data_IF_051149848098
#
_entry.id   IF_051149848098
#
_cell.length_a   1.000
_cell.length_b   1.000
_cell.length_c   1.000
_cell.angle_alpha   90.00
_cell.angle_beta   90.00
_cell.angle_gamma   90.00
#
_symmetry.space_group_name_H-M   'P 1'
#
loop_
_entity.id
_entity.type
_entity.pdbx_description
1 polymer ?
#
# COMPACT_ATOMS: atom_id res chain seq x y z
N UNK A 1 -5.20 13.87 -7.42
CA UNK A 1 -6.15 12.66 -6.79
C UNK A 1 -5.48 11.69 -5.35
N UNK A 2 -5.68 11.88 -4.71
CA UNK A 2 -5.71 11.16 -3.42
C UNK A 2 -6.33 9.96 -3.66
N UNK A 3 -5.79 8.69 -3.34
CA UNK A 3 -6.51 7.64 -3.28
C UNK A 3 -6.09 6.68 -2.65
N UNK A 4 -6.87 5.91 -1.59
CA UNK A 4 -6.97 4.94 -0.34
C UNK A 4 -7.29 3.96 -1.04
N UNK A 5 -6.47 2.83 -0.90
CA UNK A 5 -7.05 1.03 -1.38
C UNK A 5 -7.14 0.74 0.17
N UNK A 6 -8.39 0.09 0.90
CA UNK A 6 -8.36 -0.79 1.99
C UNK A 6 -8.15 -1.94 1.70
N UNK A 7 -6.89 -2.42 2.05
CA UNK A 7 -6.96 -4.36 2.19
C UNK A 7 -5.82 -4.69 0.74
N UNK A 8 -4.28 -4.67 1.73
CA UNK A 8 -3.52 -5.00 0.68
C UNK A 8 -3.32 -6.54 0.37
N UNK A 9 -4.16 -7.27 0.04
CA UNK A 9 -3.79 -7.98 -0.83
C UNK A 9 -3.31 -8.24 -2.10
N UNK A 10 -3.59 -9.13 -3.16
CA UNK A 10 -2.45 -9.43 -4.49
C UNK A 10 -3.75 -8.17 -5.46
N UNK A 11 -4.68 -7.98 -5.11
CA UNK A 11 -5.81 -6.95 -6.03
C UNK A 11 -5.34 -5.41 -5.51
N UNK A 12 -5.39 -5.14 -4.02
CA UNK A 12 -5.21 -4.50 -3.15
C UNK A 12 -3.82 -3.27 -4.19
N UNK A 13 -2.92 -4.39 -3.61
CA UNK A 13 -1.57 -3.86 -4.06
C UNK A 13 -1.54 -3.52 -5.64
N UNK A 14 -1.87 -4.42 -6.48
CA UNK A 14 -1.78 -4.36 -7.79
C UNK A 14 -2.37 -2.71 -8.28
N UNK A 15 -3.64 -2.58 -7.71
CA UNK A 15 -4.35 -1.41 -8.32
C UNK A 15 -3.49 -0.41 -7.29
N UNK A 16 -2.81 -0.33 -6.11
CA UNK A 16 -1.72 0.26 -5.92
C UNK A 16 -0.55 0.87 -6.47
N UNK A 17 -0.28 0.20 -7.33
CA UNK A 17 0.82 0.23 -8.25
C UNK A 17 0.26 1.01 -9.21
N UNK A 18 -0.42 0.80 -10.21
CA UNK A 18 -1.53 1.14 -11.07
C UNK A 18 -1.05 2.42 -10.85
N UNK A 19 -1.92 3.28 -9.59
CA UNK A 19 -2.25 4.23 -9.57
C UNK A 19 -1.23 5.53 -9.03
N UNK A 20 0.00 4.52 -8.45
CA UNK A 20 0.87 5.91 -7.60
C UNK A 20 1.73 6.27 -7.98
N UNK A 21 1.53 5.86 -9.71
CA UNK A 21 2.65 6.67 -10.75
C UNK A 21 1.79 8.11 -11.49
N UNK A 22 0.87 7.90 -11.10
CA UNK A 22 -0.41 9.67 -11.08
C UNK A 22 -0.86 10.17 -10.10
N UNK A 23 -0.92 9.27 -9.15
CA UNK A 23 -2.20 10.07 -7.81
C UNK A 23 -1.47 9.60 -6.49
N UNK A 24 -1.52 10.65 -5.72
CA UNK A 24 -1.07 10.51 -4.26
C UNK A 24 -1.85 8.88 -3.81
N UNK A 25 -1.22 7.76 -3.74
CA UNK A 25 -1.78 6.74 -2.91
C UNK A 25 -1.24 5.98 -1.55
N UNK A 26 -2.47 5.61 -0.64
CA UNK A 26 -2.45 4.79 0.66
C UNK A 26 -2.72 3.74 0.41
N UNK A 27 -1.94 2.84 0.88
CA UNK A 27 -2.69 1.33 0.97
C UNK A 27 -2.85 0.82 2.33
N UNK A 28 -3.74 0.24 2.72
CA UNK A 28 -4.20 0.31 4.29
C UNK A 28 -4.18 -1.26 4.12
N UNK A 29 -3.69 -1.95 5.12
CA UNK A 29 -3.78 -3.48 5.67
C UNK A 29 -4.47 -3.51 6.92
N UNK A 30 -5.14 -4.53 7.33
CA UNK A 30 -5.96 -4.86 9.18
C UNK A 30 -4.16 -5.02 10.16
N UNK A 31 -2.97 -5.56 9.42
CA UNK A 31 -2.48 -5.91 10.32
C UNK A 31 -1.34 -5.35 10.37
N UNK A 32 -0.58 -4.69 11.48
CA UNK A 32 0.27 -3.57 11.52
C UNK A 32 1.43 -4.40 11.54
N UNK A 33 1.98 -5.75 11.58
CA UNK A 33 2.74 -6.18 10.84
C UNK A 33 3.37 -6.65 9.59
N UNK A 34 2.21 -6.63 8.97
CA UNK A 34 2.07 -6.96 7.39
C UNK A 34 2.64 -5.34 6.77
N UNK A 35 1.56 -4.58 7.45
CA UNK A 35 2.07 -2.94 7.23
C UNK A 35 3.77 -2.82 7.00
N UNK A 36 4.03 -3.37 8.38
CA UNK A 36 5.69 -2.86 8.34
C UNK A 36 6.45 -3.61 7.67
N UNK A 37 6.46 -4.89 7.31
CA UNK A 37 7.04 -5.97 6.56
C UNK A 37 7.16 -5.14 5.06
N UNK A 38 5.73 -5.00 4.70
CA UNK A 38 5.40 -3.67 3.12
C UNK A 38 6.48 -2.70 3.41
N UNK A 39 6.27 -1.94 4.55
CA UNK A 39 7.64 -0.84 4.80
C UNK A 39 8.92 -1.10 4.45
N UNK A 40 9.75 -2.00 5.33
CA UNK A 40 10.49 -2.38 5.31
C UNK A 40 11.17 -3.13 4.04
N UNK A 41 10.41 -3.59 3.49
CA UNK A 41 10.92 -4.43 1.97
C UNK A 41 10.79 -3.34 0.96
N UNK A 42 9.68 -3.04 0.86
CA UNK A 42 9.28 -1.75 -0.43
C UNK A 42 8.55 -3.04 -1.05
N UNK A 43 8.17 -4.20 -0.92
CA UNK A 43 7.07 -4.93 -1.27
C UNK A 43 6.04 -5.72 -0.46
N UNK A 44 4.97 -6.72 -1.19
CA UNK A 44 4.02 -7.28 -0.78
C UNK A 44 4.35 -8.33 -1.00
N UNK A 45 5.78 -9.28 -0.40
CA UNK A 45 6.07 -10.18 -0.70
C UNK A 45 5.12 -11.42 -0.53
N UNK A 46 4.00 -11.58 0.41
CA UNK A 46 2.99 -12.36 0.64
C UNK A 46 2.19 -12.60 -0.44
N UNK A 47 1.64 -11.43 -0.81
CA UNK A 47 0.32 -11.11 -1.34
C UNK A 47 0.88 -11.04 -3.17
N UNK A 48 1.86 -10.47 -3.13
CA UNK A 48 2.24 -9.96 -4.51
C UNK A 48 4.05 -9.92 -4.64
N UNK A 49 4.09 -10.88 -4.86
CA UNK A 49 6.13 -11.04 -4.39
C UNK A 49 6.62 -10.68 -6.24
N UNK A 50 7.87 -10.09 -6.17
CA UNK A 50 8.07 -9.33 -7.12
C UNK A 50 7.81 -8.22 -8.11
N UNK A 51 7.17 -7.37 -7.05
CA UNK A 51 7.00 -6.06 -7.60
C UNK A 51 6.87 -4.77 -6.67
N UNK A 52 7.90 -4.26 -6.78
CA UNK A 52 8.52 -3.31 -5.65
C UNK A 52 7.56 -2.26 -5.46
N UNK A 53 7.54 -1.38 -4.38
CA UNK A 53 6.19 -0.54 -3.94
C UNK A 53 7.07 0.98 -4.15
N UNK A 54 6.41 1.73 -4.69
CA UNK A 54 7.14 2.92 -4.65
C UNK A 54 7.37 3.89 -3.63
N UNK A 55 8.81 4.51 -3.29
CA UNK A 55 8.85 4.89 -1.99
C UNK A 55 8.21 5.96 -1.50
N UNK A 56 7.24 6.94 -2.62
CA UNK A 56 5.80 7.47 -2.45
C UNK A 56 4.43 6.58 -1.71
N UNK A 57 4.41 6.05 -2.10
CA UNK A 57 3.37 4.75 -1.68
C UNK A 57 3.20 5.21 -0.32
N UNK A 58 2.01 5.30 0.17
CA UNK A 58 1.86 5.42 1.69
C UNK A 58 1.42 3.87 2.22
N UNK A 59 2.12 3.27 2.78
CA UNK A 59 1.22 2.07 3.47
C UNK A 59 1.45 2.08 4.99
N UNK A 60 0.07 1.70 5.48
CA UNK A 60 -0.44 2.30 6.82
C UNK A 60 -1.36 1.10 7.57
N UNK A 61 -1.20 0.20 8.85
CA UNK A 61 -2.28 -0.38 9.18
C UNK A 61 -3.29 0.69 9.50
N UNK A 62 -3.09 2.24 9.95
CA UNK A 62 -3.94 2.95 10.25
C UNK A 62 -4.84 3.35 9.20
N UNK A 63 -6.17 3.55 9.70
CA UNK A 63 -7.04 3.10 8.84
C UNK A 63 -7.06 5.11 8.68
N UNK A 64 -7.27 6.27 10.07
CA UNK A 64 -7.34 7.34 9.99
C UNK A 64 -6.37 7.88 9.04
N UNK A 65 -4.64 8.06 9.47
CA UNK A 65 -3.80 8.01 8.25
C UNK A 65 -4.15 7.68 6.91
N UNK A 66 -4.66 6.47 6.43
CA UNK A 66 -4.94 5.52 4.93
C UNK A 66 -5.56 6.84 4.25
N UNK A 67 -7.00 7.62 5.23
CA UNK A 67 -7.79 8.55 4.51
C UNK A 67 -7.34 9.50 4.51
N UNK A 68 -6.27 10.22 5.05
CA UNK A 68 -6.26 11.30 5.83
C UNK A 68 -5.93 12.08 4.75
N UNK A 69 -6.30 13.51 4.60
CA UNK A 69 -5.91 14.55 2.89
C UNK A 69 -6.84 14.20 2.36
#
# INVERSE_FOLDING_TARGET
MKIAILGAGAWGTALALSFSGRHAVALWTWHADHAEAMRRARANTQFLPGHPLPDALVISADLAEALAG
#
